data_IF_224633807741
#
_entry.id   IF_224633807741
#
_cell.length_a   1.000
_cell.length_b   1.000
_cell.length_c   1.000
_cell.angle_alpha   90.00
_cell.angle_beta   90.00
_cell.angle_gamma   90.00
#
_symmetry.space_group_name_H-M   'P 1'
#
loop_
_entity.id
_entity.type
_entity.pdbx_description
1 polymer ?
#
# COMPACT_ATOMS: atom_id res chain seq x y z
N UNK A 1 8.00 15.43 -10.78
CA UNK A 1 8.62 14.90 -9.55
C UNK A 1 7.69 13.84 -9.45
N UNK A 2 7.93 12.60 -9.60
CA UNK A 2 6.65 11.33 -8.43
C UNK A 2 7.67 11.16 -7.25
N UNK A 3 7.86 12.03 -6.65
CA UNK A 3 7.76 12.09 -5.15
C UNK A 3 6.95 11.04 -4.56
N UNK A 4 7.11 9.81 -4.05
CA UNK A 4 5.73 9.05 -3.54
C UNK A 4 6.04 9.64 -1.89
N UNK A 5 7.44 9.83 -1.28
CA UNK A 5 7.66 10.54 0.34
C UNK A 5 8.33 11.64 0.35
N UNK A 6 7.91 12.40 1.92
CA UNK A 6 8.30 13.52 2.16
C UNK A 6 9.54 12.97 3.38
N UNK A 7 10.77 13.27 2.92
CA UNK A 7 12.00 12.71 3.75
C UNK A 7 12.35 14.32 4.23
N UNK A 8 13.05 14.61 6.01
CA UNK A 8 13.28 16.03 6.21
C UNK A 8 14.95 15.71 5.84
N UNK A 9 15.37 17.20 5.61
CA UNK A 9 16.85 17.90 5.01
C UNK A 9 17.32 17.10 5.94
N UNK A 10 18.45 16.03 6.37
CA UNK A 10 19.64 15.74 7.62
C UNK A 10 20.71 16.64 6.90
N UNK A 11 21.46 17.20 7.58
CA UNK A 11 22.58 17.51 7.42
C UNK A 11 24.06 16.76 8.34
N UNK A 12 25.02 16.19 8.35
CA UNK A 12 25.88 15.25 8.67
C UNK A 12 26.38 16.35 9.79
N UNK A 13 26.61 15.67 11.11
CA UNK A 13 27.08 16.38 12.32
C UNK A 13 25.97 17.20 13.04
N UNK A 14 24.77 17.46 12.73
CA UNK A 14 24.15 18.41 12.71
C UNK A 14 22.66 17.36 13.54
N UNK A 15 22.12 16.94 12.20
CA UNK A 15 21.31 16.21 12.68
C UNK A 15 21.23 14.46 13.71
N UNK A 16 20.18 14.28 14.15
CA UNK A 16 20.04 13.18 15.03
C UNK A 16 19.26 11.86 14.27
N UNK A 17 19.66 10.88 14.74
CA UNK A 17 18.67 9.87 13.48
C UNK A 17 17.40 9.63 13.97
N UNK A 18 16.70 10.18 15.04
CA UNK A 18 15.46 10.31 15.55
C UNK A 18 15.09 11.59 14.81
N UNK A 19 15.47 12.21 14.14
CA UNK A 19 14.12 13.05 13.33
C UNK A 19 14.67 12.63 11.96
N UNK A 20 14.61 11.62 11.28
CA UNK A 20 15.02 10.71 9.93
C UNK A 20 13.33 10.04 10.33
N UNK A 21 12.59 10.61 9.63
CA UNK A 21 10.95 10.05 9.10
C UNK A 21 10.81 9.97 8.22
N UNK A 22 9.82 9.40 8.19
CA UNK A 22 9.29 9.58 6.27
C UNK A 22 7.92 9.05 6.12
N UNK A 23 7.18 10.73 5.49
CA UNK A 23 5.66 10.81 5.09
C UNK A 23 5.48 10.42 4.16
N UNK A 24 3.87 9.50 3.77
CA UNK A 24 3.87 9.55 2.87
C UNK A 24 3.35 10.83 2.25
N UNK A 25 3.34 11.35 0.80
CA UNK A 25 2.73 12.55 0.10
C UNK A 25 1.28 12.15 -0.16
N UNK A 26 0.59 13.50 -0.07
CA UNK A 26 -0.49 12.96 -0.17
C UNK A 26 -1.48 14.57 -1.03
N UNK A 27 -2.94 14.20 -1.48
CA UNK A 27 -3.19 15.35 -1.56
C UNK A 27 -4.24 15.65 -0.58
N UNK A 28 -5.08 17.05 -0.50
CA UNK A 28 -5.55 17.49 -0.21
C UNK A 28 -6.66 17.27 -0.16
N UNK A 29 -8.30 16.39 0.27
CA UNK A 29 -9.67 15.98 -0.87
C UNK A 29 -10.03 17.50 -1.00
N UNK A 30 -9.90 17.72 -1.96
CA UNK A 30 -11.05 18.81 -2.22
C UNK A 30 -12.46 18.59 -1.96
N UNK A 31 -13.08 19.69 -0.54
CA UNK A 31 -14.52 19.83 -0.23
C UNK A 31 -15.06 19.13 -1.36
N UNK A 32 -15.23 17.64 -1.81
CA UNK A 32 -16.24 16.86 -2.51
C UNK A 32 -17.73 16.55 -1.54
N UNK A 33 -18.95 16.70 -2.55
CA UNK A 33 -20.30 17.16 -2.20
C UNK A 33 -20.71 15.76 -1.09
N UNK A 34 -20.13 14.74 -1.20
CA UNK A 34 -20.34 13.40 -0.52
C UNK A 34 -19.74 13.40 0.97
N UNK A 35 -20.98 13.17 2.01
CA UNK A 35 -20.55 13.23 3.32
C UNK A 35 -19.87 11.86 3.62
N UNK A 36 -19.62 11.25 2.50
CA UNK A 36 -18.80 9.34 3.16
C UNK A 36 -17.65 9.68 2.89
N UNK A 37 -16.85 10.48 2.66
CA UNK A 37 -14.76 10.54 2.50
C UNK A 37 -14.89 10.88 3.76
N UNK A 38 -14.52 9.53 4.62
CA UNK A 38 -13.92 9.03 5.72
C UNK A 38 -12.54 10.22 6.15
N UNK A 39 -11.60 10.74 4.91
CA UNK A 39 -10.42 10.82 5.02
C UNK A 39 -10.09 12.39 4.07
N UNK A 40 -9.16 13.45 5.26
CA UNK A 40 -8.98 14.44 4.42
C UNK A 40 -8.06 14.48 3.55
N UNK A 41 -7.25 13.27 3.74
CA UNK A 41 -6.05 13.38 2.70
C UNK A 41 -6.19 11.84 1.98
N UNK A 42 -5.83 12.47 0.18
CA UNK A 42 -5.99 11.31 -0.56
C UNK A 42 -4.37 11.12 -1.39
N UNK A 43 -4.23 9.42 -1.40
CA UNK A 43 -3.01 8.91 -2.61
C UNK A 43 -3.82 8.19 -3.40
N UNK A 44 -3.77 8.11 -4.20
CA UNK A 44 -3.99 7.72 -5.62
C UNK A 44 -3.12 7.31 -6.88
N UNK A 45 -1.73 7.77 -6.39
CA UNK A 45 -0.51 7.54 -7.41
C UNK A 45 0.13 6.35 -6.99
N UNK A 46 0.75 5.50 -7.59
CA UNK A 46 1.66 4.34 -7.58
C UNK A 46 2.75 4.55 -6.62
N UNK A 47 2.48 4.38 -5.31
CA UNK A 47 4.02 4.76 -4.52
C UNK A 47 5.46 3.55 -5.20
N UNK A 48 6.39 4.56 -5.06
CA UNK A 48 7.69 3.62 -5.09
C UNK A 48 7.57 2.88 -3.69
N UNK A 49 8.64 1.83 -3.81
CA UNK A 49 9.47 0.91 -2.89
C UNK A 49 9.90 1.53 -1.73
N UNK A 50 9.29 1.50 -0.62
CA UNK A 50 10.45 2.31 0.19
C UNK A 50 10.76 1.08 1.54
N UNK A 51 12.00 1.05 1.71
CA UNK A 51 12.52 -0.30 2.62
C UNK A 51 13.18 0.38 3.54
N UNK A 52 12.92 -0.47 4.94
CA UNK A 52 13.93 0.15 6.03
C UNK A 52 15.14 -1.03 6.34
N UNK A 53 15.78 -0.60 6.90
CA UNK A 53 17.25 -1.66 6.63
C UNK A 53 17.61 -1.12 8.10
N UNK A 54 17.98 -1.54 9.57
CA UNK A 54 18.75 -1.39 10.52
C UNK A 54 19.68 -2.14 10.46
N UNK A 55 21.20 -1.67 10.67
CA UNK A 55 22.54 -2.08 11.41
C UNK A 55 22.29 -2.06 12.55
N UNK A 56 22.02 -3.00 12.96
CA UNK A 56 22.93 -3.38 14.90
C UNK A 56 23.95 -3.11 14.70
N UNK A 57 24.20 -2.18 15.63
CA UNK A 57 26.14 -2.36 16.16
C UNK A 57 26.49 -3.63 16.34
N UNK A 58 27.14 -4.32 15.35
CA UNK A 58 27.92 -5.36 15.98
C UNK A 58 29.39 -5.13 16.57
N UNK A 59 30.16 -6.05 18.24
CA UNK A 59 30.80 -5.76 18.24
C UNK A 59 32.65 -5.80 16.87
N UNK A 60 32.80 -4.56 16.82
CA UNK A 60 33.95 -4.88 15.79
C UNK A 60 35.61 -5.53 16.65
N UNK A 61 35.34 -6.74 16.03
CA UNK A 61 36.31 -7.61 16.64
C UNK A 61 37.81 -6.94 15.31
N UNK A 62 39.03 -6.86 16.13
CA UNK A 62 39.89 -5.72 15.46
C UNK A 62 41.15 -6.58 14.76
N UNK A 63 40.47 -7.42 13.72
CA UNK A 63 41.25 -8.18 12.48
C UNK A 63 40.90 -7.70 11.99
N UNK A 64 41.88 -7.41 10.94
CA UNK A 64 41.81 -6.74 9.74
C UNK A 64 41.16 -7.82 8.32
N UNK A 65 40.04 -8.02 9.00
CA UNK A 65 39.39 -9.15 7.44
C UNK A 65 38.04 -8.08 7.45
N UNK A 66 37.23 -8.44 6.13
CA UNK A 66 36.28 -7.54 5.91
C UNK A 66 35.07 -7.95 6.37
N UNK A 67 34.64 -7.01 7.61
CA UNK A 67 33.53 -8.01 7.87
C UNK A 67 32.10 -7.49 7.13
N UNK A 68 31.58 -8.75 6.58
CA UNK A 68 30.39 -8.82 5.93
C UNK A 68 29.16 -8.63 7.09
N UNK A 69 28.68 -7.32 6.72
CA UNK A 69 27.64 -6.86 7.76
C UNK A 69 25.59 -7.04 6.93
N UNK A 70 25.77 -8.37 7.38
CA UNK A 70 24.17 -8.82 6.49
C UNK A 70 22.79 -7.24 7.44
N UNK A 71 22.01 -7.07 6.54
CA UNK A 71 20.98 -6.00 6.67
C UNK A 71 19.75 -6.63 6.17
N UNK A 72 18.67 -7.11 6.81
CA UNK A 72 17.84 -7.43 6.92
C UNK A 72 16.91 -5.98 6.52
N UNK A 73 15.94 -6.38 5.06
CA UNK A 73 15.55 -5.46 4.66
C UNK A 73 13.83 -5.48 4.61
N UNK A 74 13.10 -4.38 5.75
CA UNK A 74 11.34 -4.79 5.43
C UNK A 74 10.58 -3.82 4.48
N UNK A 75 10.07 -4.36 4.37
CA UNK A 75 8.95 -3.39 2.49
C UNK A 75 8.27 -2.71 3.30
N UNK A 76 8.21 -1.75 3.17
CA UNK A 76 7.03 -0.28 3.76
C UNK A 76 5.86 -0.01 2.84
N UNK A 77 6.05 -0.61 1.60
CA UNK A 77 4.70 -0.15 0.66
C UNK A 77 4.25 -1.55 0.24
N UNK A 78 3.30 -1.67 -0.53
CA UNK A 78 2.42 -2.76 -1.32
C UNK A 78 1.31 -2.29 -2.02
N UNK A 79 1.17 -3.16 -2.90
CA UNK A 79 0.29 -3.17 -4.10
C UNK A 79 -0.53 -3.91 -3.59
N UNK A 80 -1.84 -3.63 -3.48
CA UNK A 80 -3.42 -4.14 -3.04
C UNK A 80 -4.17 -4.12 -4.93
N UNK A 81 -4.37 -5.38 -5.14
CA UNK A 81 -5.00 -5.36 -5.89
C UNK A 81 -6.19 -6.55 -5.92
N UNK A 82 -7.65 -5.29 -5.99
CA UNK A 82 -8.67 -5.72 -5.82
C UNK A 82 -9.58 -5.79 -7.04
N UNK A 83 -9.93 -7.70 -7.13
CA UNK A 83 -10.80 -7.80 -8.30
C UNK A 83 -12.58 -8.25 -7.93
N UNK A 84 -13.30 -6.99 -8.70
CA UNK A 84 -14.47 -7.39 -8.38
C UNK A 84 -15.35 -8.12 -9.77
N UNK A 85 -15.60 -9.73 -9.47
CA UNK A 85 -16.29 -10.45 -10.95
C UNK A 85 -17.59 -10.48 -10.66
N UNK A 86 -18.54 -10.51 -11.82
CA UNK A 86 -19.58 -10.57 -11.83
C UNK A 86 -20.14 -11.97 -12.50
N UNK A 87 -20.71 -12.53 -11.71
CA UNK A 87 -21.58 -14.08 -11.68
C UNK A 87 -22.89 -13.92 -12.00
N UNK A 88 -23.24 -15.16 -12.92
CA UNK A 88 -24.54 -15.05 -13.08
C UNK A 88 -25.70 -15.62 -12.10
N UNK A 89 -26.65 -15.88 -11.74
CA UNK A 89 -27.45 -16.79 -11.14
C UNK A 89 -27.01 -17.88 -10.46
N UNK A 90 -26.52 -18.51 -11.39
CA UNK A 90 -25.85 -20.19 -10.93
C UNK A 90 -24.33 -19.67 -10.74
N UNK A 91 -23.82 -18.52 -10.18
CA UNK A 91 -22.52 -18.71 -10.00
C UNK A 91 -21.70 -18.76 -11.01
N UNK A 92 -21.68 -19.23 -12.05
CA UNK A 92 -21.25 -19.00 -13.61
C UNK A 92 -20.78 -17.84 -13.84
N UNK A 93 -19.55 -17.56 -14.95
CA UNK A 93 -18.87 -16.27 -15.54
C UNK A 93 -19.94 -15.56 -16.22
N UNK A 94 -20.36 -14.46 -16.64
CA UNK A 94 -21.25 -13.47 -17.43
C UNK A 94 -20.46 -12.90 -18.94
N UNK A 95 -20.89 -13.18 -19.57
CA UNK A 95 -20.50 -12.85 -20.90
C UNK A 95 -19.97 -11.47 -21.20
N UNK A 96 -20.49 -10.20 -20.48
CA UNK A 96 -20.71 -8.98 -20.43
C UNK A 96 -20.77 -8.70 -19.11
N UNK A 97 -20.01 -7.45 -18.71
CA UNK A 97 -20.75 -6.92 -17.33
C UNK A 97 -21.46 -5.97 -17.37
N UNK A 98 -22.24 -5.75 -16.93
CA UNK A 98 -23.54 -4.99 -16.38
C UNK A 98 -23.03 -3.74 -15.91
N UNK A 99 -22.38 -3.76 -14.34
CA UNK A 99 -21.73 -2.76 -13.92
C UNK A 99 -20.15 -2.89 -14.47
N UNK A 100 -19.85 -1.58 -14.57
CA UNK A 100 -18.40 -1.25 -15.35
C UNK A 100 -17.83 -0.30 -14.32
N UNK A 101 -18.36 0.20 -13.04
CA UNK A 101 -17.42 0.94 -12.00
C UNK A 101 -17.63 0.38 -11.12
N UNK A 102 -16.92 0.04 -10.24
CA UNK A 102 -17.11 0.57 -8.33
C UNK A 102 -15.74 1.27 -7.81
N UNK A 103 -16.45 2.03 -7.07
CA UNK A 103 -14.96 2.91 -6.27
C UNK A 103 -15.17 1.42 -4.72
N UNK A 104 -13.32 1.73 -4.88
CA UNK A 104 -12.40 0.68 -3.58
C UNK A 104 -11.62 1.85 -3.33
N UNK A 105 -11.52 2.08 -1.64
CA UNK A 105 -10.89 2.67 -1.18
C UNK A 105 -10.36 1.92 0.33
N UNK A 106 -9.21 2.29 0.23
CA UNK A 106 -8.23 2.18 1.60
C UNK A 106 -8.31 3.08 2.78
N UNK A 107 -8.68 2.72 4.11
CA UNK A 107 -8.49 3.93 4.95
C UNK A 107 -7.01 3.35 6.35
N UNK A 108 -6.41 4.12 6.39
CA UNK A 108 -5.68 3.94 7.21
C UNK A 108 -4.86 5.17 7.45
N UNK A 109 -4.26 4.96 8.63
CA UNK A 109 -3.48 6.36 9.40
C UNK A 109 -1.86 5.70 9.30
N UNK A 110 -1.63 4.72 8.59
CA UNK A 110 -0.29 4.86 8.74
C UNK A 110 0.72 5.41 7.62
N UNK A 111 0.52 6.74 7.10
CA UNK A 111 1.07 7.68 6.15
C UNK A 111 2.47 8.10 6.88
N UNK A 112 2.96 7.84 8.51
CA UNK A 112 4.24 8.54 8.88
C UNK A 112 4.60 7.39 9.66
N UNK A 113 6.17 7.55 9.38
CA UNK A 113 7.01 6.34 9.57
C UNK A 113 8.43 7.04 10.43
N UNK A 114 8.27 6.69 11.69
CA UNK A 114 10.11 6.99 12.32
C UNK A 114 11.08 6.60 11.78
N UNK A 115 12.20 6.49 12.41
CA UNK A 115 13.68 5.59 11.79
C UNK A 115 13.78 4.39 11.89
N UNK A 116 13.48 3.94 13.46
CA UNK A 116 13.06 2.90 13.63
C UNK A 116 11.86 1.92 12.99
N UNK A 117 11.49 2.60 12.52
CA UNK A 117 10.40 1.23 11.59
C UNK A 117 9.35 1.40 11.87
N UNK A 118 8.58 2.32 13.27
CA UNK A 118 7.40 2.63 13.82
C UNK A 118 6.24 3.40 13.67
N UNK A 119 5.09 3.26 13.38
CA UNK A 119 4.02 4.18 12.92
C UNK A 119 4.17 5.34 14.24
N UNK A 120 4.48 6.55 13.22
CA UNK A 120 3.83 8.02 14.21
C UNK A 120 2.62 7.66 14.04
N UNK A 121 1.91 8.86 14.82
CA UNK A 121 0.15 9.66 14.82
C UNK A 121 0.93 10.14 13.22
N UNK A 122 -0.58 9.82 12.77
CA UNK A 122 -0.75 10.79 11.05
C UNK A 122 -2.47 10.71 11.06
N UNK A 123 -3.01 11.57 10.28
CA UNK A 123 -4.10 12.03 10.16
C UNK A 123 -4.80 10.38 8.97
N UNK A 124 -5.65 10.28 9.27
CA UNK A 124 -6.58 9.36 8.23
C UNK A 124 -6.27 9.53 6.47
N UNK A 125 -5.52 8.46 5.74
CA UNK A 125 -5.45 8.46 4.71
C UNK A 125 -6.65 7.59 4.19
N UNK A 126 -7.13 8.44 2.54
CA UNK A 126 -7.99 7.17 1.97
C UNK A 126 -6.94 7.33 0.73
N UNK A 127 -6.46 5.60 0.59
CA UNK A 127 -6.00 5.23 -0.40
C UNK A 127 -6.94 5.03 -1.48
N UNK A 128 -6.41 5.35 -2.96
CA UNK A 128 -7.53 4.89 -3.83
C UNK A 128 -7.08 4.51 -4.92
N UNK A 129 -7.46 3.86 -5.71
CA UNK A 129 -6.87 3.44 -7.04
C UNK A 129 -6.40 4.08 -7.66
N UNK A 130 -4.98 3.82 -8.18
CA UNK A 130 -4.35 4.46 -9.46
C UNK A 130 -4.51 3.51 -10.82
N UNK A 131 -4.89 2.65 -10.81
CA UNK A 131 -5.41 2.09 -11.96
C UNK A 131 -6.45 1.61 -11.70
N UNK A 132 -7.31 1.21 -12.50
CA UNK A 132 -8.66 0.24 -12.98
C UNK A 132 -9.16 0.18 -14.14
N UNK A 133 -9.19 -1.12 -14.20
CA UNK A 133 -9.07 -2.23 -15.93
C UNK A 133 -10.27 -2.92 -15.73
N UNK A 134 -10.52 -3.27 -16.77
CA UNK A 134 -11.69 -4.58 -16.97
C UNK A 134 -10.96 -5.22 -17.66
N UNK A 135 -11.19 -6.38 -16.80
CA UNK A 135 -10.09 -7.72 -17.71
C UNK A 135 -10.70 -9.19 -17.44
N UNK A 136 -10.46 -9.94 -18.14
CA UNK A 136 -10.64 -11.23 -17.70
C UNK A 136 -9.63 -12.08 -16.37
N UNK A 137 -11.21 -12.25 -15.18
CA UNK A 137 -9.96 -12.97 -14.49
C UNK A 137 -9.76 -14.22 -13.86
N UNK A 138 -8.67 -15.57 -13.86
CA UNK A 138 -9.21 -16.55 -13.67
C UNK A 138 -9.24 -17.17 -12.09
N UNK A 139 -9.87 -17.70 -11.63
CA UNK A 139 -10.10 -18.26 -10.14
C UNK A 139 -9.20 -19.23 -9.86
N UNK A 140 -7.73 -19.43 -10.78
CA UNK A 140 -6.59 -20.32 -10.17
C UNK A 140 -6.31 -19.56 -9.08
N UNK A 141 -6.18 -18.32 -8.71
CA UNK A 141 -5.58 -18.10 -7.81
C UNK A 141 -6.01 -17.73 -6.54
N UNK A 142 -7.29 -18.17 -6.28
CA UNK A 142 -8.20 -18.75 -5.44
C UNK A 142 -9.11 -20.00 -4.70
N UNK A 143 -8.35 -20.79 -6.03
CA UNK A 143 -8.72 -22.53 -6.01
C UNK A 143 -8.01 -23.30 -5.24
N UNK A 144 -8.50 -24.14 -4.56
CA UNK A 144 -7.82 -25.67 -4.87
C UNK A 144 -7.13 -26.05 -5.57
N UNK A 145 -6.23 -26.73 -5.97
CA UNK A 145 -5.28 -27.05 -7.20
C UNK A 145 -5.88 -28.07 -7.97
N UNK A 146 -7.29 -28.52 -7.43
CA UNK A 146 -8.13 -29.89 -8.13
C UNK A 146 -9.50 -29.20 -8.98
N UNK A 147 -9.84 -27.82 -8.48
CA UNK A 147 -10.96 -27.28 -9.52
C UNK A 147 -10.53 -26.63 -10.77
N UNK A 148 -11.10 -26.54 -11.81
CA UNK A 148 -10.96 -25.91 -13.06
C UNK A 148 -11.06 -24.81 -13.28
N UNK A 149 -9.62 -23.72 -13.70
CA UNK A 149 -10.03 -22.38 -13.74
C UNK A 149 -11.08 -21.77 -14.63
N UNK A 150 -11.89 -21.46 -13.76
CA UNK A 150 -12.96 -20.33 -14.60
C UNK A 150 -12.27 -19.50 -14.48
N UNK A 151 -13.02 -19.04 -15.89
CA UNK A 151 -12.43 -17.16 -15.87
C UNK A 151 -13.89 -16.26 -15.87
N UNK A 152 -13.76 -15.06 -15.39
CA UNK A 152 -15.06 -14.43 -14.87
C UNK A 152 -13.81 -12.74 -15.94
N UNK A 153 -15.32 -12.23 -16.32
CA UNK A 153 -15.63 -10.65 -16.34
C UNK A 153 -15.36 -10.03 -15.28
N UNK A 154 -14.24 -8.96 -15.00
CA UNK A 154 -13.99 -8.46 -14.04
C UNK A 154 -13.49 -6.85 -13.63
N UNK A 155 -13.64 -6.18 -13.09
CA UNK A 155 -13.12 -5.00 -12.82
C UNK A 155 -11.95 -5.01 -11.87
N UNK A 156 -10.72 -4.36 -11.93
CA UNK A 156 -9.35 -4.70 -11.08
C UNK A 156 -8.77 -3.56 -11.01
N UNK A 157 -9.01 -3.20 -9.25
CA UNK A 157 -8.77 -2.17 -9.15
C UNK A 157 -7.34 -2.11 -8.31
N UNK A 158 -6.63 -1.13 -8.99
CA UNK A 158 -4.86 -1.48 -8.01
C UNK A 158 -4.64 -0.04 -7.50
N UNK A 159 -4.44 -0.44 -5.78
CA UNK A 159 -4.11 0.69 -4.99
C UNK A 159 -2.74 0.30 -4.41
N UNK A 160 -1.74 1.48 -4.44
CA UNK A 160 -0.57 1.60 -3.49
C UNK A 160 -0.95 2.14 -2.36
N UNK A 161 -0.84 1.48 -1.15
CA UNK A 161 -0.34 1.23 0.24
C UNK A 161 0.87 1.61 1.09
N UNK A 162 0.92 2.18 1.91
CA UNK A 162 1.53 2.37 3.21
C UNK A 162 1.76 1.07 3.81
N UNK A 163 2.88 0.52 4.79
CA UNK A 163 2.89 -1.02 5.12
C UNK A 163 1.62 -0.71 6.33
N UNK A 164 0.39 -1.88 5.79
CA UNK A 164 -0.94 -2.28 7.03
C UNK A 164 -0.50 -2.74 8.04
N UNK A 165 -0.86 -2.14 9.30
CA UNK A 165 -0.42 -2.75 10.54
C UNK A 165 -1.90 -3.79 11.34
N UNK A 166 -2.19 -4.64 12.00
CA UNK A 166 -3.29 -5.23 12.37
C UNK A 166 -3.79 -4.13 13.56
N UNK A 167 -2.58 -3.21 14.51
CA UNK A 167 -3.43 -2.67 15.79
C UNK A 167 -4.14 -1.51 15.07
N UNK A 168 -3.83 -1.06 13.86
CA UNK A 168 -4.24 0.01 13.07
C UNK A 168 -6.28 -0.18 12.90
N UNK A 169 -6.04 -1.27 12.58
CA UNK A 169 -7.59 -1.57 11.65
C UNK A 169 -7.81 -1.06 10.80
N UNK A 170 -6.91 -1.48 9.49
CA UNK A 170 -6.90 -0.44 8.37
C UNK A 170 -8.68 -1.41 7.69
N UNK A 171 -9.53 -0.16 6.78
CA UNK A 171 -10.25 -0.38 6.53
C UNK A 171 -11.09 -0.88 4.80
N UNK A 172 -11.02 -1.62 4.22
CA UNK A 172 -11.54 -1.53 2.85
C UNK A 172 -13.04 -1.40 2.70
N UNK A 173 -13.41 -0.19 1.51
CA UNK A 173 -14.59 -0.23 1.54
C UNK A 173 -14.76 -0.55 -0.69
N UNK A 174 -15.66 -1.39 -0.46
CA UNK A 174 -16.02 -1.53 -2.16
C UNK A 174 -17.71 -0.94 -2.62
N UNK A 175 -17.60 -0.36 -2.93
CA UNK A 175 -19.15 0.54 -3.53
C UNK A 175 -19.70 0.35 -5.05
#
# INVERSE_FOLDING_TARGET
NDESFAVPLLYPNQAKIDELRVKTLRKEATRSTTEDEKGQYIVDNSLHSLWHGEVKKGTTTRSGRQQITEVSLVKNTNTIRVVVAQVNQSGGPVTRLTQKTFECAIYDNNGYMNYDNTLLEDNLLTYKPYNVTSDVVSTRAFSSADEPAKQYNGIVSEMSVARLVESQKPELTIK
#
